data_IF_598538585045
#
_entry.id   IF_598538585045
#
_cell.length_a   1.000
_cell.length_b   1.000
_cell.length_c   1.000
_cell.angle_alpha   90.00
_cell.angle_beta   90.00
_cell.angle_gamma   90.00
#
_symmetry.space_group_name_H-M   'P 1'
#
loop_
_entity.id
_entity.type
_entity.pdbx_description
1 polymer ?
#
# COMPACT_ATOMS: atom_id res chain seq x y z
N UNK A 1 -6.66 -5.99 -1.81
CA UNK A 1 -5.68 -6.38 -3.28
C UNK A 1 -5.44 -5.03 -3.76
N UNK A 2 -4.59 -4.40 -4.56
CA UNK A 2 -4.56 -3.87 -5.74
C UNK A 2 -3.51 -3.68 -6.86
N UNK A 3 -3.72 -3.28 -7.36
CA UNK A 3 -2.96 -3.34 -8.56
C UNK A 3 -2.04 -1.53 -9.22
N UNK A 4 -1.02 -1.75 -10.11
CA UNK A 4 -0.61 -0.60 -10.80
C UNK A 4 1.03 -1.09 -10.74
N UNK A 5 1.66 -0.44 -11.54
CA UNK A 5 3.26 -0.49 -12.15
C UNK A 5 4.34 0.04 -11.09
N UNK A 6 4.43 -1.22 -10.31
CA UNK A 6 5.63 -0.90 -9.03
C UNK A 6 7.25 -0.98 -9.21
N UNK A 7 7.16 -1.74 -10.23
CA UNK A 7 8.77 -2.05 -11.03
C UNK A 7 9.38 -1.07 -11.55
N UNK A 8 8.45 -0.47 -12.34
CA UNK A 8 8.56 0.61 -13.53
C UNK A 8 8.64 -0.12 -15.17
N UNK A 9 7.91 -1.68 -15.57
CA UNK A 9 7.84 -1.94 -16.45
C UNK A 9 7.15 -1.84 -17.38
N UNK A 10 5.94 -1.20 -17.41
CA UNK A 10 5.17 -0.62 -17.78
C UNK A 10 3.73 -1.38 -17.50
N UNK A 11 3.45 -2.28 -17.37
CA UNK A 11 2.92 -3.46 -16.93
C UNK A 11 2.25 -3.41 -15.07
N UNK A 12 0.61 -3.33 -14.88
CA UNK A 12 0.33 -3.22 -14.17
C UNK A 12 1.22 -4.34 -12.65
N UNK A 13 1.78 -4.62 -11.95
CA UNK A 13 2.03 -5.15 -10.68
C UNK A 13 0.58 -6.06 -10.01
N UNK A 14 0.91 -6.87 -9.19
CA UNK A 14 -0.55 -7.25 -8.16
C UNK A 14 0.63 -7.36 -6.83
N UNK A 15 -0.51 -6.41 -5.77
CA UNK A 15 -0.44 -6.14 -4.34
C UNK A 15 -1.54 -6.72 -3.66
N UNK A 16 -0.84 -7.54 -2.61
CA UNK A 16 -1.81 -8.47 -1.98
C UNK A 16 -1.23 -8.14 -0.08
N UNK A 17 -2.94 -8.15 0.35
CA UNK A 17 -2.41 -7.73 1.82
C UNK A 17 -3.23 -8.63 2.62
N UNK A 18 -2.32 -9.32 3.37
CA UNK A 18 -3.28 -10.43 4.48
C UNK A 18 -4.42 -9.87 4.92
N UNK A 19 -5.53 -10.24 5.28
CA UNK A 19 -6.48 -10.37 6.37
C UNK A 19 -6.64 -10.67 7.52
N UNK A 20 -7.37 -10.44 8.43
CA UNK A 20 -7.04 -10.76 10.30
C UNK A 20 -7.07 -12.26 9.85
N UNK A 21 -6.15 -12.52 11.08
CA UNK A 21 -5.59 -13.95 11.65
C UNK A 21 -5.61 -14.09 13.11
N UNK A 22 -7.09 -14.44 13.72
CA UNK A 22 -6.99 -14.33 15.34
C UNK A 22 -6.02 -15.45 16.03
N UNK A 23 -5.58 -16.45 15.07
CA UNK A 23 -4.90 -17.77 15.73
C UNK A 23 -3.46 -17.43 14.92
N UNK A 24 -3.14 -16.80 14.18
CA UNK A 24 -1.82 -16.58 13.95
C UNK A 24 -0.91 -15.88 15.52
N UNK A 25 -0.41 -16.94 16.23
CA UNK A 25 0.64 -16.67 17.07
C UNK A 25 1.38 -15.10 16.57
N UNK A 26 2.64 -14.90 17.39
CA UNK A 26 3.73 -14.38 17.42
C UNK A 26 4.35 -14.54 15.19
N UNK A 27 3.74 -14.57 14.75
CA UNK A 27 4.46 -14.49 13.33
C UNK A 27 3.57 -14.55 11.97
N UNK A 28 2.43 -14.76 12.28
CA UNK A 28 1.39 -14.27 11.56
C UNK A 28 1.00 -13.12 11.26
N UNK A 29 1.54 -11.79 11.74
CA UNK A 29 1.28 -10.66 11.76
C UNK A 29 1.16 -10.33 10.02
N UNK A 30 0.43 -8.79 9.61
CA UNK A 30 0.04 -8.00 8.60
C UNK A 30 1.19 -8.34 7.73
N UNK A 31 0.99 -8.88 6.36
CA UNK A 31 1.84 -8.96 5.04
C UNK A 31 1.13 -8.29 4.20
N UNK A 32 2.39 -8.18 3.20
CA UNK A 32 2.26 -7.35 2.13
C UNK A 32 3.05 -8.08 1.25
N UNK A 33 2.63 -8.75 0.37
CA UNK A 33 3.15 -9.13 -1.14
C UNK A 33 3.00 -8.51 -2.25
N UNK A 34 4.05 -8.06 -3.16
CA UNK A 34 4.03 -7.46 -4.29
C UNK A 34 4.57 -8.72 -5.53
N UNK A 35 3.92 -8.82 -6.42
CA UNK A 35 4.02 -10.07 -7.58
C UNK A 35 4.13 -8.86 -9.05
N UNK A 36 5.19 -9.48 -9.39
CA UNK A 36 5.11 -8.75 -11.04
C UNK A 36 4.25 -9.12 -11.74
N UNK A 37 3.65 -8.32 -12.43
CA UNK A 37 1.69 -8.23 -13.22
C UNK A 37 2.29 -9.76 -14.25
N UNK A 38 3.59 -9.51 -15.24
CA UNK A 38 3.43 -10.59 -16.38
C UNK A 38 4.23 -12.40 -15.70
N UNK A 39 4.88 -12.40 -15.11
CA UNK A 39 5.84 -13.82 -14.39
C UNK A 39 5.31 -13.92 -13.01
N UNK A 40 4.69 -13.45 -12.24
CA UNK A 40 4.44 -13.83 -11.17
C UNK A 40 5.60 -13.74 -10.05
N UNK A 41 7.00 -13.25 -10.11
CA UNK A 41 7.74 -13.39 -9.24
C UNK A 41 7.19 -12.06 -8.26
N UNK A 42 8.15 -12.76 -6.73
CA UNK A 42 7.82 -11.85 -6.45
C UNK A 42 8.46 -10.60 -5.70
N UNK A 43 8.34 -9.26 -6.21
CA UNK A 43 9.06 -8.04 -6.52
C UNK A 43 9.62 -7.49 -4.89
N UNK A 44 8.23 -7.65 -4.09
CA UNK A 44 8.43 -7.78 -2.45
C UNK A 44 7.53 -8.44 -1.39
N UNK A 45 7.93 -8.72 -0.02
CA UNK A 45 7.53 -9.42 0.68
C UNK A 45 7.61 -8.38 2.01
N UNK A 46 6.69 -7.95 2.58
CA UNK A 46 7.08 -7.53 3.74
C UNK A 46 5.94 -7.24 4.46
N UNK A 47 6.33 -6.98 6.06
CA UNK A 47 5.06 -6.24 7.40
C UNK A 47 5.30 -4.90 7.48
N UNK A 48 4.36 -4.28 7.47
CA UNK A 48 3.80 -2.85 7.42
C UNK A 48 3.83 -2.21 9.10
N UNK A 49 3.36 -3.62 9.61
CA UNK A 49 2.40 -3.33 11.51
C UNK A 49 3.58 -4.29 12.07
N UNK A 50 3.42 -4.54 13.19
CA UNK A 50 3.78 -4.69 14.28
C UNK A 50 3.81 -6.68 14.31
N UNK A 51 4.75 -8.04 14.32
CA UNK A 51 4.31 -8.86 14.12
C UNK A 51 3.05 -9.51 15.08
N UNK A 52 2.53 -8.98 16.47
CA UNK A 52 1.61 -9.18 17.44
C UNK A 52 0.22 -8.58 16.79
N UNK A 53 -0.05 -8.17 15.92
CA UNK A 53 -1.05 -7.64 15.44
C UNK A 53 -1.35 -8.71 14.38
N UNK A 54 -3.07 -8.19 14.33
CA UNK A 54 -3.79 -9.26 14.04
C UNK A 54 -5.07 -8.97 13.26
N UNK A 55 -5.12 -7.96 13.14
CA UNK A 55 -5.98 -6.57 12.37
C UNK A 55 -5.96 -7.19 11.22
N UNK A 56 -4.89 -7.36 10.53
CA UNK A 56 -4.99 -7.57 8.64
C UNK A 56 -4.42 -6.55 8.62
N UNK A 57 -4.27 -6.10 7.08
CA UNK A 57 -3.57 -4.95 6.00
C UNK A 57 -4.82 -4.70 5.23
N UNK A 58 -5.37 -3.65 4.81
CA UNK A 58 -5.76 -3.03 3.36
C UNK A 58 -4.66 -2.58 2.76
N UNK A 59 -5.12 -2.52 1.58
CA UNK A 59 -4.36 -1.33 0.76
C UNK A 59 -4.49 -0.94 -0.74
N UNK A 60 -4.08 -0.25 -1.19
CA UNK A 60 -4.09 1.00 -2.36
C UNK A 60 -2.69 1.03 -2.72
N UNK A 61 -2.78 1.71 -4.24
CA UNK A 61 -1.86 1.58 -5.06
C UNK A 61 -1.78 3.01 -5.60
N UNK A 62 -0.78 3.95 -5.71
CA UNK A 62 -1.06 5.12 -6.41
C UNK A 62 0.38 5.43 -6.54
N UNK A 63 0.84 6.99 -7.41
CA UNK A 63 2.10 7.56 -7.53
C UNK A 63 1.93 8.70 -6.48
N UNK A 64 2.69 8.43 -4.94
CA UNK A 64 2.66 9.43 -3.82
C UNK A 64 3.29 10.32 -4.14
N UNK A 65 4.38 10.39 -4.49
CA UNK A 65 5.36 11.05 -5.18
C UNK A 65 5.42 11.80 -6.51
N UNK A 66 4.65 11.43 -7.29
CA UNK A 66 5.04 11.67 -8.46
C UNK A 66 6.14 11.72 -9.31
N UNK A 67 6.58 10.00 -8.88
CA UNK A 67 7.89 9.14 -9.86
C UNK A 67 7.56 8.57 -11.22
N UNK A 68 6.23 8.57 -10.99
CA UNK A 68 5.37 8.21 -12.24
C UNK A 68 5.23 6.56 -12.21
N UNK A 69 5.81 6.08 -10.89
CA UNK A 69 5.71 4.92 -10.60
C UNK A 69 4.67 4.37 -9.25
N UNK A 70 3.80 2.86 -9.42
CA UNK A 70 2.73 2.90 -8.28
C UNK A 70 3.21 2.54 -7.10
N UNK A 71 3.22 3.46 -6.28
CA UNK A 71 3.67 3.37 -4.71
C UNK A 71 2.26 2.21 -3.88
N UNK A 72 2.79 1.87 -2.69
CA UNK A 72 1.75 1.02 -1.72
C UNK A 72 1.29 1.95 -0.61
N UNK A 73 -0.01 2.35 -0.53
CA UNK A 73 -0.50 2.65 1.03
C UNK A 73 -0.45 1.99 1.63
N UNK A 74 -0.94 1.41 2.91
CA UNK A 74 -1.70 0.46 3.80
C UNK A 74 -2.10 1.16 4.63
N UNK A 75 -3.18 0.58 5.19
CA UNK A 75 -3.85 0.84 6.57
C UNK A 75 -4.60 -0.26 7.63
N UNK A 76 -4.36 -0.14 8.42
CA UNK A 76 -4.57 -1.59 9.46
C UNK A 76 -6.04 -1.71 9.34
N UNK A 77 -6.47 -3.52 9.71
CA UNK A 77 -7.76 -3.80 9.61
C UNK A 77 -8.27 -3.11 11.07
N UNK A 78 -9.10 -4.06 11.69
CA UNK A 78 -9.75 -3.61 12.81
C UNK A 78 -8.90 -3.89 13.73
N UNK A 79 -8.96 -3.39 15.24
CA UNK A 79 -8.28 -3.61 16.36
C UNK A 79 -6.28 -2.70 16.41
N UNK A 80 -6.37 -2.27 15.09
CA UNK A 80 -5.35 -1.54 14.78
C UNK A 80 -5.00 0.22 14.74
N UNK A 81 -4.09 0.66 15.40
CA UNK A 81 -4.06 2.58 15.72
C UNK A 81 -4.66 3.03 14.30
N UNK A 82 -5.23 4.42 13.98
CA UNK A 82 -5.62 4.57 12.93
C UNK A 82 -4.40 5.84 12.30
N UNK A 83 -3.43 4.40 11.92
CA UNK A 83 -2.24 5.23 10.92
C UNK A 83 -2.30 5.11 9.69
N UNK A 84 -2.34 5.48 8.78
CA UNK A 84 -2.14 5.36 7.15
C UNK A 84 -0.56 5.45 6.99
N UNK A 85 0.16 4.28 6.49
CA UNK A 85 1.57 5.01 5.81
C UNK A 85 1.90 4.19 4.19
N UNK A 86 2.34 5.27 3.93
CA UNK A 86 2.93 5.35 2.59
C UNK A 86 4.70 4.42 1.93
N UNK A 87 4.21 3.54 1.56
CA UNK A 87 5.69 2.68 0.84
C UNK A 87 5.89 3.32 -0.51
N UNK A 88 7.35 3.78 -0.33
CA UNK A 88 7.72 4.47 -2.19
C UNK A 88 8.09 2.84 -2.48
N UNK A 89 8.10 2.60 -4.31
CA UNK A 89 8.39 2.26 -4.66
C UNK A 89 9.94 2.41 -5.47
N UNK A 90 10.77 1.62 -6.04
CA UNK A 90 10.44 0.15 -5.83
C UNK A 90 11.24 -1.04 -4.66
N UNK A 91 11.69 0.06 -3.47
CA UNK A 91 11.99 -0.14 -2.61
C UNK A 91 11.87 -0.31 -1.44
N UNK A 92 10.31 -0.44 -1.28
CA UNK A 92 9.44 -0.04 -0.15
C UNK A 92 10.03 0.66 0.75
N UNK A 93 10.23 1.54 0.78
CA UNK A 93 10.97 2.98 1.60
C UNK A 93 9.50 3.21 2.24
N UNK A 94 9.30 3.28 3.66
CA UNK A 94 8.16 4.21 4.47
C UNK A 94 8.78 5.50 4.26
N UNK A 95 7.70 6.73 3.33
CA UNK A 95 7.22 7.66 3.19
C UNK A 95 7.10 8.78 4.14
N UNK A 96 5.99 7.94 4.88
CA UNK A 96 5.71 8.76 6.09
C UNK A 96 4.31 8.36 6.69
N UNK A 97 4.36 8.40 8.00
CA UNK A 97 2.83 8.15 9.06
C UNK A 97 1.72 8.79 9.11
N UNK A 98 0.58 8.87 8.36
CA UNK A 98 -0.26 9.99 9.02
C UNK A 98 -1.19 8.97 10.62
N UNK A 99 -1.66 9.62 11.09
CA UNK A 99 -2.40 9.29 11.77
C UNK A 99 -3.77 9.95 11.53
N UNK A 100 -4.67 9.28 11.03
CA UNK A 100 -6.01 10.00 10.48
C UNK A 100 -7.47 10.08 11.25
N UNK A 101 -7.76 9.50 12.33
CA UNK A 101 -8.34 9.54 13.38
C UNK A 101 -7.58 9.81 14.92
N UNK A 102 -8.47 9.94 15.90
CA UNK A 102 -8.18 9.68 17.52
C UNK A 102 -7.76 8.63 17.41
N UNK A 103 -6.27 8.68 18.41
CA UNK A 103 -5.66 7.72 18.81
C UNK A 103 -6.28 6.42 19.21
N UNK A 104 -7.58 6.72 19.72
CA UNK A 104 -8.42 5.43 20.61
C UNK A 104 -8.82 5.12 19.56
N UNK A 105 -9.46 5.10 18.31
CA UNK A 105 -10.21 4.24 17.24
C UNK A 105 -9.32 3.88 16.84
N UNK A 106 -9.87 2.04 17.05
CA UNK A 106 -10.26 1.21 16.85
C UNK A 106 -10.86 -0.14 15.55
N UNK A 107 -11.79 0.94 14.91
CA UNK A 107 -12.32 0.36 13.81
C UNK A 107 -12.19 -0.12 12.35
N UNK A 108 -10.68 -0.22 12.09
CA UNK A 108 -10.20 -0.20 11.10
C UNK A 108 -10.32 1.02 10.20
N UNK A 109 -9.37 0.87 9.63
CA UNK A 109 -9.27 1.94 8.16
C UNK A 109 -9.62 1.60 6.91
N UNK A 110 -10.02 1.97 5.83
CA UNK A 110 -10.42 1.99 4.51
C UNK A 110 -9.43 2.41 3.81
N UNK A 111 -9.06 2.44 2.88
CA UNK A 111 -7.58 3.06 1.68
C UNK A 111 -8.42 2.94 0.22
N UNK A 112 -7.99 3.95 -0.60
CA UNK A 112 -8.07 3.97 -2.10
C UNK A 112 -7.35 4.88 -2.43
N UNK A 113 -6.57 5.22 -3.43
CA UNK A 113 -6.09 5.50 -4.17
C UNK A 113 -6.07 5.91 -5.91
N UNK A 114 -6.08 7.29 -6.43
CA UNK A 114 -5.83 7.30 -7.55
C UNK A 114 -4.52 8.00 -8.20
N UNK A 115 -4.03 7.57 -9.09
CA UNK A 115 -3.31 8.81 -10.24
C UNK A 115 -3.96 9.38 -10.86
N UNK A 116 -3.21 10.85 -10.72
CA UNK A 116 -3.69 11.71 -11.90
C UNK A 116 -2.60 12.11 -12.64
N UNK A 117 -2.62 11.87 -13.38
CA UNK A 117 -1.63 12.15 -14.63
C UNK A 117 -2.50 13.71 -15.14
N UNK A 118 -1.51 14.47 -14.94
CA UNK A 118 -1.34 16.09 -15.33
C UNK A 118 -1.80 16.21 -16.45
N UNK A 119 -2.57 16.58 -17.07
CA UNK A 119 -2.85 17.23 -18.11
C UNK A 119 -2.45 18.33 -18.56
N UNK A 120 -1.06 17.93 -19.13
CA UNK A 120 -0.33 19.16 -19.83
C UNK A 120 -1.59 19.80 -20.43
N UNK A 121 -1.81 20.95 -20.34
CA UNK A 121 -2.71 21.98 -21.13
C UNK A 121 -1.92 22.57 -22.24
N UNK A 122 -1.48 21.96 -23.08
CA UNK A 122 -0.72 22.45 -24.52
C UNK A 122 -1.94 23.73 -24.71
N UNK A 123 -1.93 25.04 -24.28
CA UNK A 123 -1.66 26.14 -24.59
C UNK A 123 -0.73 26.02 -25.77
N UNK A 124 -1.25 25.98 -27.30
CA UNK A 124 -1.17 25.98 -28.51
C UNK A 124 -1.81 27.07 -28.74
N UNK A 125 -1.38 28.30 -28.78
CA UNK A 125 -1.67 29.60 -29.11
C UNK A 125 -0.91 29.39 -30.36
N UNK A 126 -1.29 29.24 -31.49
CA UNK A 126 -0.65 30.06 -32.90
C UNK A 126 -1.53 30.91 -33.53
#
# INVERSE_FOLDING_TARGET
>A
VGAGDFDGDGDDDLVVASGADPVAGAGGGPHVKVFNGTDLQVLADFRPYDAMFTGGVRVALGDINGDGLADIITAPGDDGPPLLTGWLSPDVSNNDDMLVFNPAYRGGLFVAASVVTPTLLRDSFE
#
